data_IF_946837014181
#
_entry.id   IF_946837014181
#
_cell.length_a   1.000
_cell.length_b   1.000
_cell.length_c   1.000
_cell.angle_alpha   90.00
_cell.angle_beta   90.00
_cell.angle_gamma   90.00
#
_symmetry.space_group_name_H-M   'P 1'
#
loop_
_entity.id
_entity.type
_entity.pdbx_description
1 polymer ?
#
# COMPACT_ATOMS: atom_id res chain seq x y z
N UNK A 1 1.22 -11.09 -3.78
CA UNK A 1 1.84 -10.08 -2.85
C UNK A 1 0.83 -10.23 -2.15
N UNK A 2 1.15 -10.23 -0.66
CA UNK A 2 -0.07 -10.57 0.21
C UNK A 2 0.96 -9.51 1.61
N UNK A 3 0.20 -8.58 1.63
CA UNK A 3 0.51 -7.50 3.37
C UNK A 3 -0.40 -8.07 3.91
N UNK A 4 -0.04 -8.24 5.05
CA UNK A 4 -0.71 -8.42 6.16
C UNK A 4 -0.87 -7.05 7.38
N UNK A 5 -1.25 -5.92 7.02
CA UNK A 5 -1.78 -5.34 7.75
C UNK A 5 -2.32 -5.22 9.30
N UNK A 6 -1.36 -5.66 10.44
CA UNK A 6 -2.15 -5.20 11.40
C UNK A 6 -2.26 -4.10 11.77
N UNK A 7 -3.24 -3.57 11.80
CA UNK A 7 -4.10 -1.98 12.36
C UNK A 7 -4.35 -2.51 13.54
N UNK A 8 -4.20 -1.67 14.55
CA UNK A 8 -4.80 -1.51 16.03
C UNK A 8 -5.25 -0.33 15.94
N UNK A 9 -6.33 -0.61 15.65
CA UNK A 9 -7.88 0.16 15.38
C UNK A 9 -8.60 0.35 16.84
N UNK A 10 -8.49 0.54 17.21
CA UNK A 10 -9.94 0.46 18.84
C UNK A 10 -10.78 0.69 18.27
N UNK A 11 -12.02 -0.64 18.69
CA UNK A 11 -13.70 -0.68 18.47
C UNK A 11 -14.06 -0.61 17.56
N UNK A 12 -14.47 -1.77 16.75
CA UNK A 12 -15.35 -2.26 16.05
C UNK A 12 -15.49 -3.68 16.87
N UNK A 13 -16.46 -4.03 17.14
CA UNK A 13 -16.77 -5.57 17.85
C UNK A 13 -16.21 -6.73 17.43
N UNK A 14 -14.97 -6.74 18.06
CA UNK A 14 -13.96 -8.12 18.19
C UNK A 14 -14.87 -9.31 18.32
N UNK A 15 -15.46 -9.82 16.75
CA UNK A 15 -14.92 -11.37 17.04
C UNK A 15 -13.62 -11.37 17.64
N UNK A 16 -13.38 -12.36 18.37
CA UNK A 16 -12.63 -12.89 19.34
C UNK A 16 -11.73 -13.65 18.45
N UNK A 17 -10.51 -12.67 17.64
CA UNK A 17 -9.77 -13.74 16.45
C UNK A 17 -9.29 -14.57 17.35
N UNK A 18 -9.28 -15.78 17.90
CA UNK A 18 -8.75 -16.63 18.38
C UNK A 18 -7.69 -16.95 18.16
N UNK A 19 -6.38 -16.57 17.99
CA UNK A 19 -4.78 -16.91 18.05
C UNK A 19 -4.55 -18.42 18.10
N UNK A 20 -4.56 -19.21 17.55
CA UNK A 20 -4.19 -20.52 17.83
C UNK A 20 -2.82 -20.82 17.93
N UNK A 21 -1.94 -19.36 17.53
CA UNK A 21 -0.76 -19.48 17.79
C UNK A 21 0.08 -19.60 19.25
N UNK A 22 0.96 -20.93 19.37
CA UNK A 22 1.89 -20.74 20.78
C UNK A 22 3.09 -18.87 20.53
N UNK A 23 2.74 -18.96 19.87
CA UNK A 23 4.12 -17.40 19.39
C UNK A 23 3.61 -16.22 20.00
N UNK A 24 4.43 -16.14 21.63
CA UNK A 24 4.49 -15.16 22.01
C UNK A 24 5.37 -13.43 21.98
N UNK A 25 6.11 -13.54 21.34
CA UNK A 25 7.12 -12.47 20.72
C UNK A 25 6.37 -12.14 19.44
N UNK A 26 6.73 -10.78 18.96
CA UNK A 26 7.33 -9.75 17.84
C UNK A 26 8.03 -10.84 16.64
N UNK A 27 8.28 -10.70 15.43
CA UNK A 27 9.23 -11.71 14.79
C UNK A 27 10.15 -10.26 14.36
N UNK A 28 11.48 -10.67 14.24
CA UNK A 28 12.31 -9.86 13.53
C UNK A 28 12.69 -9.54 12.43
N UNK A 29 13.12 -8.59 11.78
CA UNK A 29 12.84 -8.41 9.92
C UNK A 29 14.12 -9.79 9.60
N UNK A 30 15.09 -10.11 10.22
CA UNK A 30 15.83 -11.19 9.61
C UNK A 30 15.21 -12.40 9.58
N UNK A 31 14.10 -12.49 10.52
CA UNK A 31 14.09 -13.85 10.52
C UNK A 31 12.56 -14.31 9.86
N UNK A 32 11.81 -12.89 9.18
CA UNK A 32 11.02 -13.22 8.03
C UNK A 32 11.87 -12.81 7.31
N UNK A 33 13.08 -12.58 6.75
CA UNK A 33 14.01 -12.53 5.38
C UNK A 33 14.66 -13.98 5.33
N UNK A 34 14.51 -15.17 6.12
CA UNK A 34 15.03 -16.50 6.70
C UNK A 34 13.76 -17.03 6.22
N UNK A 35 12.73 -16.89 6.82
CA UNK A 35 11.78 -17.63 6.39
C UNK A 35 11.02 -17.58 5.08
N UNK A 36 11.28 -16.45 4.61
CA UNK A 36 10.30 -16.29 3.18
C UNK A 36 11.41 -15.84 1.95
N UNK A 37 12.26 -16.49 1.67
CA UNK A 37 13.28 -15.94 0.98
C UNK A 37 13.10 -15.64 -0.15
N UNK A 38 12.64 -16.26 -1.07
CA UNK A 38 11.73 -15.83 -2.57
C UNK A 38 10.62 -15.01 -2.52
N UNK A 39 9.83 -14.93 -1.17
CA UNK A 39 9.06 -13.58 -1.30
C UNK A 39 8.87 -12.08 -1.59
N UNK A 40 8.53 -11.64 -2.32
CA UNK A 40 8.35 -10.15 -2.39
C UNK A 40 7.54 -10.01 -0.84
N UNK A 41 8.18 -8.75 -0.23
CA UNK A 41 8.33 -7.94 0.58
C UNK A 41 8.17 -6.43 0.80
N UNK A 42 7.21 -5.79 1.13
CA UNK A 42 7.10 -3.99 1.43
C UNK A 42 6.75 -4.17 2.84
N UNK A 43 7.86 -3.05 3.00
CA UNK A 43 7.90 -2.55 4.05
C UNK A 43 7.75 -1.07 4.52
N UNK A 44 6.83 -0.48 5.22
CA UNK A 44 6.67 0.48 5.67
C UNK A 44 7.55 1.07 7.12
N UNK A 45 8.06 1.85 7.04
CA UNK A 45 9.23 2.90 7.63
C UNK A 45 8.10 3.82 8.69
N UNK A 46 7.93 3.30 9.59
CA UNK A 46 6.65 4.22 10.51
C UNK A 46 7.47 5.17 11.45
N UNK A 47 8.31 5.13 11.59
CA UNK A 47 9.50 6.25 12.19
C UNK A 47 10.42 7.47 11.52
N UNK A 48 10.32 8.26 11.33
CA UNK A 48 11.46 8.70 10.86
C UNK A 48 12.60 9.12 11.79
N UNK A 49 13.37 7.72 11.61
CA UNK A 49 14.53 7.73 12.18
C UNK A 49 15.42 7.11 11.45
N UNK A 50 16.82 8.25 11.12
CA UNK A 50 18.05 7.54 10.18
C UNK A 50 18.64 6.22 10.51
N UNK A 51 18.86 5.80 11.76
CA UNK A 51 19.39 4.73 12.29
C UNK A 51 18.52 3.52 11.50
N UNK A 52 17.21 3.72 12.15
CA UNK A 52 16.15 2.70 11.62
C UNK A 52 16.29 2.58 10.34
N UNK A 53 16.38 3.56 9.27
CA UNK A 53 16.49 3.48 7.63
C UNK A 53 17.85 2.76 7.14
N UNK A 54 18.86 3.29 8.13
CA UNK A 54 20.12 2.40 7.58
C UNK A 54 20.28 0.82 8.02
N UNK A 55 19.92 0.66 9.29
CA UNK A 55 19.55 -0.78 9.89
C UNK A 55 18.97 -1.65 8.84
N UNK A 56 17.54 -1.25 8.30
CA UNK A 56 16.67 -1.84 7.47
C UNK A 56 17.69 -2.27 5.89
N UNK A 57 17.91 -1.16 5.79
CA UNK A 57 18.94 -0.84 4.40
C UNK A 57 20.13 -2.11 4.77
N UNK A 58 21.16 -2.36 5.56
CA UNK A 58 21.63 -2.79 6.17
C UNK A 58 21.26 -4.44 5.93
N UNK A 59 20.17 -4.72 6.11
CA UNK A 59 19.61 -5.89 6.33
C UNK A 59 19.38 -6.93 4.87
N UNK A 60 18.67 -5.32 4.17
CA UNK A 60 18.01 -5.72 2.61
C UNK A 60 19.34 -6.17 1.95
N UNK A 61 20.38 -5.75 2.16
CA UNK A 61 21.58 -5.92 1.36
C UNK A 61 22.16 -7.17 2.04
N UNK A 62 22.07 -7.31 3.31
CA UNK A 62 22.82 -8.79 3.74
C UNK A 62 22.23 -9.79 3.46
N UNK A 63 21.00 -10.01 3.34
CA UNK A 63 20.12 -11.05 2.69
C UNK A 63 19.66 -10.65 0.80
N UNK A 64 20.52 -9.53 0.12
CA UNK A 64 20.43 -9.56 -1.56
C UNK A 64 19.27 -9.45 -1.68
N UNK A 65 17.99 -9.00 -1.06
CA UNK A 65 16.79 -8.68 -1.77
C UNK A 65 16.53 -7.50 -2.30
N UNK A 66 17.09 -6.86 -2.50
CA UNK A 66 17.04 -5.09 -2.84
C UNK A 66 15.95 -5.32 -4.11
N UNK A 67 15.88 -6.32 -5.29
CA UNK A 67 15.11 -6.31 -6.21
C UNK A 67 13.80 -6.96 -5.46
N UNK A 68 13.64 -7.41 -4.54
CA UNK A 68 12.00 -8.16 -3.95
C UNK A 68 11.82 -7.54 -2.91
N UNK A 69 12.23 -6.29 -2.54
CA UNK A 69 11.87 -5.67 -1.06
C UNK A 69 11.54 -4.12 -1.82
N UNK A 70 9.84 -4.03 -1.44
CA UNK A 70 9.99 -2.12 -1.37
C UNK A 70 9.72 -1.60 -0.24
N UNK A 71 9.94 -0.49 0.08
CA UNK A 71 10.08 0.26 1.09
C UNK A 71 9.19 1.79 1.22
N UNK A 72 9.05 2.25 2.24
CA UNK A 72 8.62 3.72 2.20
C UNK A 72 7.87 3.85 3.21
N UNK A 73 6.95 4.85 2.87
CA UNK A 73 6.13 5.77 4.05
C UNK A 73 4.96 6.84 3.12
N UNK A 74 4.09 7.11 3.96
CA UNK A 74 3.31 7.89 3.53
C UNK A 74 4.03 9.52 3.33
N UNK A 75 5.32 9.64 4.34
CA UNK A 75 5.71 11.11 4.55
C UNK A 75 6.67 11.35 3.52
N UNK A 76 6.81 12.24 2.45
CA UNK A 76 7.66 12.48 2.22
C UNK A 76 9.63 12.21 2.41
N UNK A 77 9.34 13.11 3.49
CA UNK A 77 10.27 13.25 4.07
C UNK A 77 11.25 11.46 4.79
N UNK A 78 10.81 10.83 5.10
CA UNK A 78 10.71 9.45 5.20
C UNK A 78 11.32 8.48 3.45
N UNK A 79 10.68 8.91 3.02
CA UNK A 79 10.45 8.46 1.54
C UNK A 79 12.00 8.67 1.01
N UNK A 80 11.72 10.24 0.81
CA UNK A 80 13.46 10.56 0.69
C UNK A 80 14.79 10.11 1.25
N UNK A 81 14.62 10.37 2.98
CA UNK A 81 15.61 9.32 3.44
C UNK A 81 15.97 7.79 2.92
N UNK A 82 14.87 7.41 2.58
CA UNK A 82 15.08 6.17 2.13
C UNK A 82 15.68 6.04 0.73
N UNK A 83 15.42 6.68 -0.10
CA UNK A 83 15.87 6.98 -1.68
C UNK A 83 17.60 7.19 -1.64
N UNK A 84 17.65 8.07 -0.52
CA UNK A 84 18.86 8.32 -0.12
C UNK A 84 19.89 7.86 0.44
N UNK A 85 19.28 6.44 1.21
CA UNK A 85 19.90 5.28 1.99
C UNK A 85 20.26 4.20 1.18
N UNK A 86 19.59 4.14 -0.09
CA UNK A 86 19.36 2.99 -0.75
C UNK A 86 18.40 3.09 -2.14
N UNK A 87 19.20 3.30 -3.11
CA UNK A 87 18.54 3.67 -4.09
C UNK A 87 18.11 2.45 -5.11
N UNK A 88 18.57 1.42 -4.66
CA UNK A 88 18.52 -0.19 -5.18
C UNK A 88 17.25 -0.99 -4.87
N UNK A 89 17.17 -0.10 -3.65
CA UNK A 89 15.28 -0.84 -3.21
C UNK A 89 14.15 0.34 -3.41
N UNK A 90 13.26 -0.35 -4.30
CA UNK A 90 12.01 0.04 -5.03
C UNK A 90 11.24 0.85 -3.78
N UNK A 91 10.98 2.18 -4.04
CA UNK A 91 10.45 3.14 -3.23
C UNK A 91 8.40 3.62 -2.98
N UNK A 92 7.56 3.56 -2.58
CA UNK A 92 6.16 3.80 -3.13
C UNK A 92 6.23 5.32 -2.79
N UNK A 93 4.65 5.85 -3.27
CA UNK A 93 4.78 7.33 -3.57
C UNK A 93 4.08 7.55 -1.83
N UNK A 94 4.83 8.87 -1.33
CA UNK A 94 4.25 9.43 -0.45
C UNK A 94 2.87 10.23 -0.61
N UNK A 95 2.30 11.00 -0.16
CA UNK A 95 1.02 11.39 0.44
C UNK A 95 1.41 12.75 -0.53
N UNK A 96 2.20 13.64 -0.57
CA UNK A 96 2.72 14.65 -1.52
C UNK A 96 3.05 14.36 -2.81
N UNK A 97 3.77 13.36 -2.67
CA UNK A 97 4.24 12.62 -4.53
C UNK A 97 2.95 12.41 -5.31
N UNK A 98 1.45 11.94 -4.44
CA UNK A 98 0.24 10.96 -4.97
C UNK A 98 -0.55 12.74 -5.33
N UNK A 99 -0.53 13.69 -4.65
CA UNK A 99 -0.90 14.46 -4.88
C UNK A 99 -0.54 15.37 -6.08
N UNK A 100 0.55 15.63 -6.13
CA UNK A 100 1.34 15.65 -6.79
C UNK A 100 1.39 14.99 -8.78
N UNK A 101 0.82 13.98 -8.75
CA UNK A 101 0.67 13.23 -10.18
C UNK A 101 -0.69 13.53 -10.08
N UNK A 102 -1.77 13.76 -9.41
CA UNK A 102 -2.83 14.03 -9.55
C UNK A 102 -3.04 15.32 -10.74
N UNK A 103 -2.84 16.30 -10.01
CA UNK A 103 -2.60 17.48 -10.29
C UNK A 103 -1.98 17.47 -11.58
N UNK A 104 -0.81 17.07 -12.19
CA UNK A 104 -0.09 16.40 -13.38
C UNK A 104 -1.26 16.06 -14.03
N UNK A 105 -2.08 14.65 -13.57
CA UNK A 105 -2.71 14.38 -14.36
C UNK A 105 -3.77 15.24 -14.65
N UNK A 106 -5.00 15.77 -14.09
CA UNK A 106 -5.91 16.80 -14.55
C UNK A 106 -5.22 18.43 -15.35
N UNK A 107 -4.03 18.10 -15.24
CA UNK A 107 -3.63 19.57 -15.77
C UNK A 107 -3.01 18.89 -17.69
N UNK A 108 -2.99 17.45 -17.93
CA UNK A 108 -2.52 16.94 -18.80
C UNK A 108 -0.68 16.92 -19.04
N UNK A 109 0.04 17.72 -18.03
CA UNK A 109 1.19 17.26 -17.83
C UNK A 109 2.02 16.11 -17.13
N UNK A 110 1.34 15.21 -16.64
CA UNK A 110 1.84 13.83 -16.30
C UNK A 110 2.62 13.28 -16.85
N UNK A 111 2.34 13.42 -18.90
CA UNK A 111 3.63 12.06 -19.49
C UNK A 111 4.55 13.21 -19.77
N UNK A 112 4.93 14.45 -19.40
CA UNK A 112 6.61 15.24 -19.14
C UNK A 112 7.34 15.07 -18.15
N UNK A 113 6.70 14.67 -16.88
CA UNK A 113 7.22 14.39 -15.48
C UNK A 113 7.98 13.17 -15.06
N UNK A 114 8.94 13.09 -15.01
CA UNK A 114 9.69 12.01 -14.64
C UNK A 114 9.05 10.97 -13.45
N UNK A 115 9.23 10.24 -13.14
CA UNK A 115 8.52 9.40 -11.79
C UNK A 115 9.49 8.34 -11.20
N UNK A 116 10.49 8.55 -10.41
CA UNK A 116 11.06 7.70 -9.67
C UNK A 116 10.31 6.36 -8.99
N UNK A 117 9.24 7.13 -8.18
CA UNK A 117 8.86 5.80 -7.56
C UNK A 117 8.45 4.78 -8.15
N UNK A 118 8.12 3.25 -7.75
CA UNK A 118 7.69 2.15 -8.33
C UNK A 118 6.00 2.12 -7.61
N UNK A 119 5.88 2.15 -6.71
CA UNK A 119 4.88 1.68 -6.09
C UNK A 119 3.97 2.71 -5.45
N UNK A 120 2.99 3.21 -6.45
CA UNK A 120 1.75 3.57 -6.32
C UNK A 120 0.77 3.10 -5.40
N UNK A 121 0.91 2.93 -3.90
CA UNK A 121 0.11 2.59 -2.98
C UNK A 121 -0.96 3.57 -1.94
N UNK A 122 -2.45 3.05 -2.48
CA UNK A 122 -3.43 3.89 -1.90
C UNK A 122 -4.74 3.36 -1.18
N UNK A 123 -5.15 4.31 -0.62
CA UNK A 123 -6.48 3.94 0.37
C UNK A 123 -7.50 3.72 -0.67
N UNK A 124 -8.38 3.03 -0.91
CA UNK A 124 -9.76 3.47 -1.39
C UNK A 124 -10.54 3.85 -0.39
N UNK A 125 -10.93 5.45 -1.22
CA UNK A 125 -11.47 6.37 -0.03
C UNK A 125 -13.01 6.03 -0.06
N UNK A 126 -13.51 5.31 -0.82
CA UNK A 126 -15.05 4.64 -0.45
C UNK A 126 -15.24 3.71 0.88
N UNK A 127 -13.90 3.51 1.41
CA UNK A 127 -14.33 2.16 2.16
C UNK A 127 -13.53 2.74 3.53
N UNK A 128 -13.08 3.92 3.52
CA UNK A 128 -12.76 4.77 4.82
C UNK A 128 -14.13 5.20 4.99
N UNK A 129 -14.93 5.57 4.43
CA UNK A 129 -16.80 5.93 5.08
C UNK A 129 -17.01 4.77 5.48
N UNK A 130 -17.10 3.61 4.88
CA UNK A 130 -17.40 2.13 5.76
C UNK A 130 -16.72 1.77 6.97
N UNK A 131 -15.19 2.01 7.33
CA UNK A 131 -14.48 2.16 8.27
C UNK A 131 -14.80 2.89 9.29
N UNK A 132 -15.10 4.72 9.15
CA UNK A 132 -15.64 5.48 10.28
C UNK A 132 -16.64 5.16 10.73
N UNK A 133 -17.16 5.12 11.84
CA UNK A 133 -18.65 5.48 12.49
C UNK A 133 -19.45 6.13 11.59
N UNK A 134 -20.41 6.08 11.43
CA UNK A 134 -21.66 6.99 10.25
C UNK A 134 -21.86 7.87 11.13
N UNK A 135 -21.45 8.17 12.73
CA UNK A 135 -22.36 9.20 13.27
C UNK A 135 -21.07 10.22 13.78
N UNK A 136 -20.06 9.79 13.59
CA UNK A 136 -19.17 10.32 13.62
C UNK A 136 -18.48 11.73 12.67
N UNK A 137 -19.00 11.51 11.39
CA UNK A 137 -18.49 12.34 10.20
C UNK A 137 -19.51 13.92 9.95
N UNK A 138 -18.96 14.74 9.60
CA UNK A 138 -19.58 15.55 8.95
C UNK A 138 -19.76 15.39 7.86
N UNK A 139 -20.75 15.92 7.01
CA UNK A 139 -21.57 16.22 5.87
C UNK A 139 -20.48 16.83 4.77
N UNK A 140 -19.16 17.90 5.16
CA UNK A 140 -18.25 18.04 4.41
C UNK A 140 -16.95 17.29 4.35
N UNK A 141 -16.90 16.78 5.57
CA UNK A 141 -15.82 15.51 5.77
C UNK A 141 -16.33 14.26 4.34
N UNK A 142 -17.89 14.15 4.50
CA UNK A 142 -18.22 12.86 3.35
C UNK A 142 -18.47 13.44 2.52
N UNK A 143 -18.42 14.67 2.16
CA UNK A 143 -18.35 15.55 0.26
C UNK A 143 -16.56 15.25 -0.15
N UNK A 144 -15.61 15.31 0.94
CA UNK A 144 -14.55 15.33 0.89
C UNK A 144 -13.79 13.38 0.45
N UNK A 145 -14.57 12.94 0.80
CA UNK A 145 -14.34 11.68 0.51
C UNK A 145 -14.51 11.20 -0.67
N UNK A 146 -15.84 11.21 -0.89
CA UNK A 146 -16.49 11.45 -2.09
C UNK A 146 -15.57 12.18 -3.32
N UNK A 147 -15.62 13.11 -2.91
CA UNK A 147 -14.78 13.92 -4.45
C UNK A 147 -13.21 13.38 -4.45
N UNK A 148 -12.61 12.70 -3.22
CA UNK A 148 -11.24 12.26 -3.79
C UNK A 148 -11.48 10.88 -3.88
N UNK A 149 -12.46 10.03 -3.78
CA UNK A 149 -12.97 8.82 -4.47
C UNK A 149 -12.94 9.00 -6.16
N UNK A 150 -13.33 10.11 -6.07
CA UNK A 150 -13.48 10.60 -7.94
C UNK A 150 -12.49 10.76 -8.35
N UNK A 151 -11.55 11.46 -8.04
CA UNK A 151 -10.35 12.28 -8.47
C UNK A 151 -9.12 10.73 -8.74
N UNK A 152 -9.03 10.13 -7.21
CA UNK A 152 -7.94 9.29 -7.67
C UNK A 152 -8.59 7.99 -8.04
N UNK A 153 -9.54 7.70 -8.14
CA UNK A 153 -10.17 6.04 -8.55
C UNK A 153 -10.78 6.28 -9.34
N UNK A 154 -9.11 6.37 -10.94
CA UNK A 154 -9.70 6.83 -12.56
C UNK A 154 -8.76 5.66 -13.62
N UNK A 155 -9.50 4.84 -13.89
CA UNK A 155 -8.43 3.91 -14.33
C UNK A 155 -7.58 4.44 -15.28
N UNK A 156 -7.84 5.65 -16.40
CA UNK A 156 -7.03 6.07 -17.09
C UNK A 156 -5.95 6.58 -16.52
N UNK A 157 -5.59 6.98 -15.09
CA UNK A 157 -4.53 7.18 -14.57
C UNK A 157 -3.66 6.20 -14.20
N UNK A 158 -4.57 5.12 -13.64
CA UNK A 158 -3.73 3.61 -13.20
C UNK A 158 -2.96 2.56 -14.67
N UNK A 159 -3.80 3.55 -16.02
CA UNK A 159 -2.97 2.69 -17.07
C UNK A 159 -2.35 3.49 -17.47
N UNK A 160 -2.08 4.61 -17.28
CA UNK A 160 -1.06 5.69 -17.30
C UNK A 160 0.02 5.04 -16.31
N UNK A 161 0.05 5.39 -15.00
CA UNK A 161 0.93 4.57 -14.21
C UNK A 161 1.35 3.29 -14.49
N UNK A 162 0.83 2.42 -15.41
CA UNK A 162 0.79 0.87 -15.37
C UNK A 162 1.84 0.76 -16.53
N UNK A 163 1.69 1.49 -17.70
CA UNK A 163 1.90 1.49 -19.02
C UNK A 163 3.27 2.38 -18.50
N UNK A 164 3.84 3.11 -17.68
CA UNK A 164 5.09 3.32 -17.05
C UNK A 164 5.56 2.42 -15.98
N UNK A 165 5.74 1.30 -15.97
CA UNK A 165 5.89 0.27 -15.17
C UNK A 165 5.91 0.37 -13.70
N UNK A 166 5.01 0.84 -13.06
CA UNK A 166 4.03 1.73 -11.99
C UNK A 166 3.35 0.59 -11.67
N UNK A 167 3.79 -0.15 -10.24
CA UNK A 167 2.45 -0.78 -9.58
C UNK A 167 1.40 0.12 -8.82
N UNK A 168 0.10 -0.65 -9.05
CA UNK A 168 -0.90 0.12 -8.55
C UNK A 168 -1.58 -0.63 -7.50
N UNK A 169 -1.37 -0.29 -6.22
CA UNK A 169 -1.79 -0.96 -5.28
C UNK A 169 -2.67 -0.78 -4.33
N UNK A 170 -3.80 -0.97 -4.61
CA UNK A 170 -5.60 -0.40 -3.83
C UNK A 170 -5.41 -1.41 -2.43
N UNK A 171 -5.63 -0.57 -0.48
CA UNK A 171 -5.67 -1.19 0.52
C UNK A 171 -6.46 -0.30 1.35
N UNK A 172 -7.45 -0.92 2.53
CA UNK A 172 -7.38 -2.25 2.60
C UNK A 172 -8.78 -2.58 2.06
N UNK A 173 -9.06 -3.74 1.77
CA UNK A 173 -9.85 -4.31 0.57
C UNK A 173 -10.17 -5.36 1.11
N UNK A 174 -11.87 -6.06 1.69
CA UNK A 174 -12.19 -6.84 2.76
C UNK A 174 -13.40 -7.77 2.14
N UNK A 175 -13.69 -7.28 1.02
CA UNK A 175 -15.00 -7.75 0.50
C UNK A 175 -15.02 -8.06 -0.88
N UNK A 176 -15.45 -8.94 -1.48
CA UNK A 176 -15.21 -9.57 -3.23
C UNK A 176 -15.44 -8.23 -3.98
N UNK A 177 -16.67 -7.67 -3.82
CA UNK A 177 -16.96 -6.38 -4.34
C UNK A 177 -16.16 -5.29 -4.28
N UNK A 178 -15.15 -4.63 -3.09
CA UNK A 178 -14.70 -4.36 -3.49
C UNK A 178 -13.01 -4.51 -4.16
N UNK A 179 -12.94 -5.72 -3.98
CA UNK A 179 -11.23 -6.48 -4.91
C UNK A 179 -12.18 -6.13 -6.38
N UNK A 180 -13.17 -6.72 -7.04
CA UNK A 180 -13.81 -6.75 -8.61
C UNK A 180 -13.46 -5.03 -8.47
N UNK A 181 -14.42 -4.32 -7.51
CA UNK A 181 -13.80 -2.64 -8.36
C UNK A 181 -12.85 -2.32 -8.07
N UNK A 182 -11.45 -2.97 -7.40
CA UNK A 182 -10.02 -2.20 -7.95
C UNK A 182 -9.30 -3.02 -8.76
N UNK A 183 -9.86 -4.07 -9.29
CA UNK A 183 -9.18 -4.46 -10.47
C UNK A 183 -9.74 -4.09 -11.76
N UNK A 184 -11.25 -4.20 -11.60
CA UNK A 184 -11.85 -3.09 -13.24
C UNK A 184 -11.19 -1.56 -13.03
N UNK A 185 -10.61 -0.72 -12.33
CA UNK A 185 -10.08 0.05 -12.13
C UNK A 185 -8.52 0.02 -12.91
N UNK A 186 -8.23 -1.15 -12.76
CA UNK A 186 -6.93 -1.86 -13.38
C UNK A 186 -5.59 -1.49 -12.65
N UNK A 187 -6.09 -1.95 -11.41
CA UNK A 187 -5.02 -1.93 -9.90
C UNK A 187 -4.21 -3.18 -10.13
N UNK A 188 -3.16 -2.91 -10.21
CA UNK A 188 -2.11 -4.17 -10.45
C UNK A 188 -1.69 -5.61 -8.72
N UNK A 189 -2.44 -4.62 -7.81
CA UNK A 189 -2.28 -5.79 -6.44
C UNK A 189 -3.31 -4.98 -5.69
N UNK A 190 -4.07 -5.77 -4.52
CA UNK A 190 -4.74 -5.51 -3.51
C UNK A 190 -3.99 -5.65 -2.55
N UNK A 191 -4.16 -4.95 -1.36
CA UNK A 191 -4.09 -5.37 0.34
C UNK A 191 -5.00 -5.89 0.97
N UNK A 192 -4.91 -6.68 1.44
CA UNK A 192 -6.23 -7.19 2.17
C UNK A 192 -5.69 -7.92 3.91
N UNK A 193 -6.60 -8.21 4.30
CA UNK A 193 -6.97 -8.44 6.01
C UNK A 193 -7.30 -10.40 5.40
N UNK A 194 -7.37 -10.45 4.49
CA UNK A 194 -8.58 -11.65 4.15
C UNK A 194 -7.34 -12.19 2.60
N UNK A 195 -6.12 -12.60 2.79
CA UNK A 195 -5.64 -13.05 1.89
C UNK A 195 -6.28 -14.31 1.13
N UNK A 196 -6.39 -15.34 2.00
CA UNK A 196 -7.38 -16.79 1.57
C UNK A 196 -8.30 -15.85 0.84
N UNK A 197 -8.92 -15.46 1.25
CA UNK A 197 -10.72 -14.56 0.46
C UNK A 197 -10.20 -13.94 -1.11
N UNK A 198 -9.24 -13.18 -1.28
CA UNK A 198 -8.41 -12.35 -2.24
C UNK A 198 -7.76 -13.62 -3.24
N UNK A 199 -7.46 -15.31 -2.52
CA UNK A 199 -6.82 -15.97 -3.54
C UNK A 199 -7.99 -16.73 -4.38
N UNK A 200 -8.79 -17.12 -3.75
CA UNK A 200 -10.35 -17.52 -3.86
C UNK A 200 -11.02 -16.92 -5.30
N UNK A 201 -11.54 -15.40 -4.95
CA UNK A 201 -11.38 -14.21 -5.71
C UNK A 201 -10.94 -14.49 -7.01
N UNK A 202 -9.44 -14.53 -7.08
CA UNK A 202 -8.36 -14.27 -8.72
C UNK A 202 -8.56 -15.96 -9.13
N UNK A 203 -8.87 -16.94 -8.49
CA UNK A 203 -9.27 -17.82 -9.26
C UNK A 203 -10.40 -17.93 -9.83
N UNK A 204 -11.41 -17.51 -9.01
CA UNK A 204 -12.72 -17.70 -9.99
C UNK A 204 -12.86 -16.67 -10.84
N UNK A 205 -12.27 -15.71 -10.93
CA UNK A 205 -12.16 -14.65 -12.43
C UNK A 205 -10.97 -15.08 -13.47
N UNK A 206 -10.20 -15.86 -13.32
CA UNK A 206 -9.57 -16.59 -14.22
C UNK A 206 -10.35 -17.68 -14.97
N UNK A 207 -10.50 -18.40 -14.58
CA UNK A 207 -11.98 -19.44 -15.04
C UNK A 207 -12.83 -18.62 -16.47
#
# INVERSE_FOLDING_TARGET
>A
IMTTYYTFGNHQKAETCQCEGKDNRIPLLKEVFEAFPNTPINIDIKVNNNLLIKKVSELVKQYRREHITVWGNASYEIVEKCYKENSDIPILFSLQRVLLILGLFFTGLLPFVPIREQFFEIPMPSIILKLKEPHTMSRSQKFLIWLSDILLMRKALFDHLTARGIQVYIWVLNEEQEYKRAFDLGATGVMTDYPTKLKDFLHNVSE
#
